data_IF_176246217798
#
_entry.id   IF_176246217798
#
_cell.length_a   1.000
_cell.length_b   1.000
_cell.length_c   1.000
_cell.angle_alpha   90.00
_cell.angle_beta   90.00
_cell.angle_gamma   90.00
#
_symmetry.space_group_name_H-M   'P 1'
#
loop_
_entity.id
_entity.type
_entity.pdbx_description
1 polymer ?
#
# COMPACT_ATOMS: atom_id res chain seq x y z
N UNK A 1 -6.13 -5.90 16.63
CA UNK A 1 -5.68 -6.04 15.41
C UNK A 1 -7.48 -6.45 14.20
N UNK A 2 -7.58 -5.00 13.93
CA UNK A 2 -8.56 -5.48 12.97
C UNK A 2 -8.42 -6.17 11.75
N UNK A 3 -9.18 -6.88 11.36
CA UNK A 3 -8.83 -7.41 9.58
C UNK A 3 -10.13 -7.00 8.91
N UNK A 4 -10.37 -6.68 7.77
CA UNK A 4 -10.95 -6.36 6.79
C UNK A 4 -11.04 -6.09 5.99
N UNK A 5 -12.37 -6.14 4.92
CA UNK A 5 -12.06 -5.96 3.66
C UNK A 5 -13.28 -4.77 3.38
N UNK A 6 -13.87 -4.42 4.36
CA UNK A 6 -14.43 -2.97 4.76
C UNK A 6 -13.52 -1.86 4.89
N UNK A 7 -13.88 -0.80 3.80
CA UNK A 7 -13.34 0.50 3.78
C UNK A 7 -13.69 1.61 5.54
N UNK A 8 -14.98 1.22 5.34
CA UNK A 8 -15.53 2.01 6.16
C UNK A 8 -14.76 1.69 8.22
N UNK A 9 -14.71 0.49 7.88
CA UNK A 9 -14.61 0.17 9.28
C UNK A 9 -13.06 0.78 9.42
N UNK A 10 -11.94 0.97 8.70
CA UNK A 10 -10.71 1.08 8.82
C UNK A 10 -10.40 2.95 9.14
N UNK A 11 -11.75 3.87 8.25
CA UNK A 11 -11.95 4.97 8.34
C UNK A 11 -12.44 4.93 9.40
N UNK A 12 -13.24 4.48 10.32
CA UNK A 12 -13.52 4.46 11.31
C UNK A 12 -12.94 4.27 12.43
N UNK A 13 -11.89 3.52 12.31
CA UNK A 13 -10.74 3.18 13.26
C UNK A 13 -10.01 3.61 13.70
N UNK A 14 -9.53 5.20 12.25
CA UNK A 14 -8.61 5.86 11.83
C UNK A 14 -9.06 6.97 12.55
N UNK A 15 -10.20 7.25 12.59
CA UNK A 15 -11.02 8.74 13.07
C UNK A 15 -11.22 8.33 14.69
N UNK A 16 -11.00 7.44 14.99
CA UNK A 16 -11.88 7.02 16.42
C UNK A 16 -11.41 7.99 17.41
N UNK A 17 -9.96 8.20 16.99
CA UNK A 17 -9.08 9.42 17.90
C UNK A 17 -8.28 9.98 17.32
N UNK A 18 -8.75 11.61 17.02
CA UNK A 18 -8.02 11.64 15.80
C UNK A 18 -6.54 12.42 16.36
N UNK A 19 -5.97 12.07 18.01
CA UNK A 19 -5.18 12.68 18.07
C UNK A 19 -3.76 11.59 17.43
N UNK A 20 -4.43 10.38 17.77
CA UNK A 20 -3.36 9.10 17.16
C UNK A 20 -2.40 9.27 16.04
N UNK A 21 -1.30 9.22 15.75
CA UNK A 21 -0.40 9.45 14.80
C UNK A 21 -0.31 7.83 14.26
N UNK A 22 -0.52 7.89 12.64
CA UNK A 22 -1.03 6.59 11.72
C UNK A 22 0.39 6.40 11.45
N UNK A 23 0.70 5.03 11.33
CA UNK A 23 1.91 4.39 10.27
C UNK A 23 1.53 3.75 9.31
N UNK A 24 1.12 3.90 7.89
CA UNK A 24 0.49 2.75 7.10
C UNK A 24 2.04 2.45 6.45
N UNK A 25 1.77 0.85 5.98
CA UNK A 25 2.69 0.09 5.71
C UNK A 25 1.60 -0.88 4.32
N UNK A 26 2.05 -0.14 2.87
CA UNK A 26 1.55 -0.64 2.06
C UNK A 26 2.06 -1.92 1.78
N UNK A 27 1.72 -3.13 1.29
CA UNK A 27 2.27 -4.27 0.74
C UNK A 27 1.41 -5.03 -0.28
N UNK A 28 1.83 -6.02 -1.05
CA UNK A 28 0.93 -6.79 -1.71
C UNK A 28 0.63 -8.29 -1.06
N UNK A 29 1.24 -8.68 -0.15
CA UNK A 29 1.10 -9.82 0.75
C UNK A 29 2.41 -10.58 0.72
N UNK A 30 2.22 -11.93 1.02
CA UNK A 30 3.14 -12.76 1.27
C UNK A 30 4.50 -12.07 1.79
N UNK A 31 4.19 -12.10 3.18
CA UNK A 31 5.25 -10.91 4.00
C UNK A 31 6.65 -11.61 4.48
N UNK A 32 7.57 -11.10 4.62
CA UNK A 32 8.93 -11.72 4.92
C UNK A 32 9.84 -10.67 6.00
N UNK A 33 10.81 -11.05 6.47
CA UNK A 33 11.64 -10.00 7.22
C UNK A 33 11.22 -8.38 6.99
N UNK A 34 12.00 -8.10 5.50
CA UNK A 34 12.12 -6.99 4.47
C UNK A 34 10.60 -5.85 5.48
N UNK A 35 9.68 -6.76 5.04
CA UNK A 35 8.18 -6.53 5.72
C UNK A 35 7.79 -5.89 6.93
N UNK A 36 8.01 -6.80 7.92
CA UNK A 36 8.02 -6.72 9.15
C UNK A 36 9.33 -5.64 9.91
N UNK A 37 10.53 -5.37 8.87
CA UNK A 37 10.80 -4.26 9.66
C UNK A 37 10.56 -2.87 9.22
N UNK A 38 9.44 -3.02 8.55
CA UNK A 38 8.74 -1.53 8.08
C UNK A 38 7.74 -1.66 9.12
N UNK A 39 7.13 -2.21 9.20
CA UNK A 39 5.97 -2.67 10.72
C UNK A 39 6.53 -2.36 11.88
N UNK A 40 7.56 -2.88 12.12
CA UNK A 40 8.37 -2.33 13.52
C UNK A 40 8.51 -0.78 13.50
N UNK A 41 9.21 -0.22 12.35
CA UNK A 41 9.39 1.09 12.69
C UNK A 41 7.84 1.28 12.50
N UNK A 42 7.32 1.16 11.58
CA UNK A 42 6.22 2.03 12.06
C UNK A 42 5.63 2.27 13.42
N UNK A 43 5.80 1.01 13.87
CA UNK A 43 5.44 0.78 15.51
C UNK A 43 5.86 1.93 16.10
N UNK A 44 7.24 1.64 16.41
CA UNK A 44 8.15 2.68 17.08
C UNK A 44 7.86 4.64 17.21
N UNK A 45 7.19 4.48 15.62
CA UNK A 45 7.31 6.04 15.48
C UNK A 45 5.77 6.66 15.45
N UNK A 46 4.81 5.63 15.74
CA UNK A 46 3.25 5.97 15.53
C UNK A 46 2.47 5.55 16.73
N UNK A 47 1.28 6.47 16.86
CA UNK A 47 0.44 5.30 17.71
C UNK A 47 -0.26 3.94 17.58
N UNK A 48 -0.73 3.93 16.30
CA UNK A 48 -1.71 3.47 15.45
C UNK A 48 -0.65 2.52 14.33
N UNK A 49 -0.67 1.61 13.79
CA UNK A 49 -0.16 0.85 12.56
C UNK A 49 -1.15 0.29 11.58
N UNK A 50 -1.45 1.03 10.39
CA UNK A 50 -2.06 -0.17 9.60
C UNK A 50 -1.53 -0.61 8.43
N UNK A 51 -1.72 -1.97 7.62
CA UNK A 51 -1.12 -2.44 6.85
C UNK A 51 -1.75 -2.73 5.82
N UNK A 52 -1.82 -2.59 4.30
CA UNK A 52 -2.46 -3.43 3.50
C UNK A 52 -2.35 -4.40 2.54
N UNK A 53 -2.99 -5.46 2.46
CA UNK A 53 -2.23 -6.76 1.72
C UNK A 53 -3.26 -6.28 0.33
N UNK A 54 -2.75 -6.13 -0.53
CA UNK A 54 -3.73 -5.77 -1.94
C UNK A 54 -2.56 -5.96 -2.97
N UNK A 55 -2.63 -7.49 -3.49
CA UNK A 55 -2.04 -7.79 -5.14
C UNK A 55 -2.91 -6.92 -6.32
N UNK A 56 -2.21 -5.65 -6.72
CA UNK A 56 -2.63 -4.40 -7.19
C UNK A 56 -2.90 -5.14 -8.59
N UNK A 57 -4.15 -5.46 -9.34
CA UNK A 57 -3.80 -5.92 -10.78
C UNK A 57 -3.25 -4.81 -11.69
N UNK A 58 -3.09 -3.56 -11.54
CA UNK A 58 -2.71 -2.75 -12.71
C UNK A 58 -1.39 -2.02 -12.67
N UNK A 59 -0.56 -2.99 -12.05
CA UNK A 59 0.38 -2.74 -12.17
C UNK A 59 1.32 -3.82 -12.41
N UNK A 60 0.95 -4.70 -13.02
CA UNK A 60 0.88 -6.29 -13.17
C UNK A 60 1.17 -6.11 -14.83
N UNK A 61 2.19 -5.50 -15.88
CA UNK A 61 2.68 -5.82 -16.89
C UNK A 61 2.35 -7.41 -17.57
N UNK A 62 2.64 -8.23 -16.86
CA UNK A 62 2.06 -9.56 -17.79
C UNK A 62 0.97 -10.63 -16.72
N UNK A 63 0.14 -10.88 -17.04
CA UNK A 63 -0.71 -11.17 -16.88
C UNK A 63 -0.62 -12.60 -15.67
N UNK A 64 0.35 -13.55 -16.25
CA UNK A 64 0.87 -14.60 -15.55
C UNK A 64 1.53 -14.23 -14.05
N UNK A 65 2.42 -13.21 -14.08
CA UNK A 65 2.96 -12.91 -13.07
C UNK A 65 1.80 -12.22 -11.63
N UNK A 66 0.92 -11.42 -12.08
CA UNK A 66 -0.64 -11.36 -11.51
C UNK A 66 -1.17 -12.93 -11.24
N UNK A 67 -1.77 -13.94 -12.14
CA UNK A 67 -2.01 -15.26 -11.67
C UNK A 67 -1.42 -15.97 -10.36
N UNK A 68 0.05 -16.14 -10.51
CA UNK A 68 1.07 -16.41 -9.97
C UNK A 68 2.01 -16.01 -8.53
N UNK A 69 1.08 -14.98 -8.53
CA UNK A 69 1.75 -14.04 -7.62
C UNK A 69 1.14 -14.97 -5.85
N UNK A 70 2.44 -14.51 -5.02
CA UNK A 70 1.81 -15.50 -3.80
C UNK A 70 1.15 -14.79 -3.28
N UNK A 71 -0.22 -15.73 -2.67
CA UNK A 71 -0.63 -15.17 -1.32
C UNK A 71 -0.90 -16.21 -0.55
N UNK A 72 -0.71 -15.79 0.87
CA UNK A 72 -1.14 -16.55 2.07
C UNK A 72 -1.60 -15.55 3.35
N UNK A 73 -2.25 -15.29 3.19
CA UNK A 73 -2.99 -14.44 4.01
C UNK A 73 -3.31 -14.71 5.10
N UNK A 74 -3.85 -16.26 5.56
CA UNK A 74 -3.59 -16.35 7.43
C UNK A 74 -2.01 -16.51 7.51
N UNK A 75 -0.98 -16.70 7.34
CA UNK A 75 0.45 -16.45 7.61
C UNK A 75 0.30 -15.26 8.00
N UNK A 76 0.05 -14.03 6.64
CA UNK A 76 0.78 -12.71 6.99
C UNK A 76 -0.04 -12.37 8.15
N UNK A 77 -1.41 -12.73 8.33
CA UNK A 77 -2.18 -12.21 9.63
C UNK A 77 -1.19 -12.32 10.60
N UNK A 78 -1.22 -13.66 11.06
CA UNK A 78 -0.46 -14.19 12.25
C UNK A 78 0.55 -13.31 12.40
N UNK A 79 1.49 -13.34 11.45
CA UNK A 79 2.87 -12.07 11.41
C UNK A 79 2.45 -10.94 11.68
N UNK A 80 1.60 -10.27 11.31
CA UNK A 80 1.04 -8.64 11.49
C UNK A 80 0.48 -8.64 13.07
N UNK A 81 0.03 -9.82 13.17
CA UNK A 81 -0.43 -9.85 14.81
C UNK A 81 -0.19 -9.88 15.70
N UNK A 82 1.62 -10.67 15.64
CA UNK A 82 2.97 -10.76 16.23
C UNK A 82 3.36 -9.18 16.58
N UNK A 83 3.76 -8.51 15.36
CA UNK A 83 4.12 -7.02 15.17
C UNK A 83 3.20 -6.46 15.92
N UNK A 84 1.89 -6.49 16.73
CA UNK A 84 1.15 -5.66 16.99
C UNK A 84 0.33 -4.90 16.43
N UNK A 85 0.38 -5.22 15.32
CA UNK A 85 -0.38 -4.20 13.94
C UNK A 85 -1.95 -4.12 14.62
N UNK A 86 -2.85 -2.75 14.28
CA UNK A 86 -4.03 -2.61 14.94
C UNK A 86 -5.01 -2.50 13.67
N UNK A 87 -4.71 -2.58 12.33
CA UNK A 87 -5.44 -3.02 11.29
C UNK A 87 -5.02 -3.27 10.24
N UNK A 88 -5.21 -4.38 9.47
CA UNK A 88 -4.98 -4.80 8.46
C UNK A 88 -6.37 -4.45 7.03
N UNK A 89 -6.07 -4.23 5.80
CA UNK A 89 -7.08 -3.79 4.79
C UNK A 89 -6.85 -5.04 3.76
N UNK A 90 -7.72 -5.92 3.55
CA UNK A 90 -7.66 -6.67 2.51
C UNK A 90 -8.46 -6.74 1.22
N UNK A 91 -8.73 -5.82 0.88
CA UNK A 91 -9.54 -5.31 -0.22
C UNK A 91 -9.69 -6.69 -1.32
N UNK A 92 -10.65 -6.43 -2.32
CA UNK A 92 -10.77 -7.44 -3.51
C UNK A 92 -10.42 -6.60 -4.32
N UNK A 93 -10.14 -7.06 -5.57
CA UNK A 93 -9.82 -5.87 -6.61
C UNK A 93 -11.01 -5.27 -7.21
N UNK A 94 -12.53 -5.70 -7.24
CA UNK A 94 -13.21 -5.04 -7.32
C UNK A 94 -13.58 -4.43 -6.49
N UNK A 95 -13.87 -4.31 -5.28
CA UNK A 95 -13.77 -2.62 -4.29
C UNK A 95 -12.95 -1.51 -4.54
N UNK A 96 -11.45 -1.88 -4.76
CA UNK A 96 -10.80 -1.05 -5.30
C UNK A 96 -11.38 -0.12 -6.98
N UNK A 97 -11.49 -1.06 -7.99
CA UNK A 97 -11.07 -1.14 -9.29
C UNK A 97 -13.29 -1.28 -9.48
N UNK A 98 -13.47 -0.10 -9.04
CA UNK A 98 -15.01 -0.66 -9.80
C UNK A 98 -14.83 -0.95 -11.70
N UNK A 99 -16.46 -1.32 -12.08
CA UNK A 99 -16.20 -1.96 -13.40
C UNK A 99 -15.91 -0.80 -15.01
N UNK A 100 -16.24 0.48 -14.10
CA UNK A 100 -15.98 1.70 -14.56
C UNK A 100 -14.90 2.99 -13.93
N UNK A 101 -14.00 1.82 -13.58
CA UNK A 101 -13.09 2.59 -12.45
C UNK A 101 -12.16 3.51 -14.17
N UNK A 102 -12.29 4.93 -14.08
CA UNK A 102 -11.83 6.05 -14.91
C UNK A 102 -10.27 6.43 -14.32
N UNK A 103 -10.33 6.68 -13.22
CA UNK A 103 -9.26 7.83 -12.64
C UNK A 103 -8.07 6.97 -12.35
N UNK A 104 -7.01 7.64 -12.46
CA UNK A 104 -5.71 6.99 -13.02
C UNK A 104 -4.92 8.10 -11.95
N UNK A 105 -3.36 8.53 -11.89
CA UNK A 105 -2.54 9.12 -11.12
C UNK A 105 -1.20 8.47 -12.15
N UNK A 106 -1.15 9.33 -12.49
CA UNK A 106 0.76 9.38 -13.38
C UNK A 106 1.54 10.18 -13.17
N UNK A 107 2.61 9.55 -12.44
CA UNK A 107 3.79 10.54 -12.38
C UNK A 107 4.80 10.55 -13.59
N UNK A 108 4.85 11.63 -14.13
CA UNK A 108 5.80 11.39 -15.44
C UNK A 108 7.11 11.97 -15.40
N UNK A 109 8.18 12.17 -16.61
CA UNK A 109 9.72 11.82 -15.98
C UNK A 109 10.38 11.14 -15.58
N UNK A 110 9.95 11.03 -14.13
CA UNK A 110 11.15 10.14 -13.43
C UNK A 110 11.10 8.35 -13.95
N UNK A 111 9.73 8.33 -14.25
CA UNK A 111 8.81 7.15 -14.85
C UNK A 111 9.17 6.74 -16.11
N UNK A 112 10.15 8.11 -17.31
CA UNK A 112 10.90 7.66 -18.53
C UNK A 112 12.28 6.63 -18.42
N UNK A 113 12.83 6.30 -17.66
CA UNK A 113 13.96 5.89 -17.36
C UNK A 113 14.13 4.37 -16.23
N UNK A 114 15.10 4.05 -16.50
CA UNK A 114 15.11 2.24 -15.90
C UNK A 114 13.84 1.48 -15.82
N UNK A 115 13.40 1.23 -14.79
CA UNK A 115 12.66 0.23 -14.59
C UNK A 115 11.08 0.61 -15.74
N UNK A 116 11.03 2.22 -15.42
CA UNK A 116 9.64 2.29 -16.23
C UNK A 116 9.49 2.42 -17.75
N UNK A 117 11.06 2.81 -18.32
CA UNK A 117 11.33 2.80 -19.70
C UNK A 117 11.46 1.07 -20.29
N UNK A 118 12.29 -0.07 -19.37
CA UNK A 118 12.31 -1.19 -19.37
C UNK A 118 10.56 -2.23 -19.33
N UNK A 119 9.72 -1.70 -18.77
CA UNK A 119 8.19 -2.07 -18.21
C UNK A 119 7.20 -0.79 -18.30
N UNK A 120 7.27 -0.55 -18.98
CA UNK A 120 5.96 0.92 -19.00
C UNK A 120 4.43 0.33 -18.38
N UNK A 121 3.76 1.66 -17.88
CA UNK A 121 2.86 0.76 -17.02
C UNK A 121 2.53 0.65 -15.45
N UNK A 122 3.88 -0.05 -14.83
CA UNK A 122 3.48 -0.33 -13.45
C UNK A 122 3.85 0.91 -12.30
N UNK A 123 4.07 1.85 -12.73
CA UNK A 123 4.49 3.18 -11.82
C UNK A 123 2.59 3.99 -11.54
N UNK A 124 2.56 3.96 -13.13
CA UNK A 124 0.71 4.82 -13.12
C UNK A 124 0.10 3.72 -11.90
N UNK A 125 -0.32 2.33 -12.15
CA UNK A 125 -0.66 1.54 -11.31
C UNK A 125 -0.47 1.69 -9.66
N UNK A 126 1.00 1.89 -9.46
CA UNK A 126 1.54 2.23 -8.17
C UNK A 126 0.91 3.47 -7.70
N UNK A 127 1.14 4.54 -8.50
CA UNK A 127 0.96 6.08 -7.87
C UNK A 127 -0.94 5.87 -8.04
N UNK A 128 -1.69 5.26 -8.47
CA UNK A 128 -3.01 5.07 -8.28
C UNK A 128 -3.18 4.71 -6.85
N UNK A 129 -3.08 3.54 -6.87
CA UNK A 129 -3.50 2.19 -5.40
C UNK A 129 -2.63 2.76 -4.18
N UNK A 130 -1.45 3.40 -4.46
CA UNK A 130 -0.63 4.74 -3.01
C UNK A 130 -1.73 5.35 -2.92
N UNK A 131 -2.25 6.88 -3.77
CA UNK A 131 -2.94 7.73 -3.30
C UNK A 131 -4.11 7.30 -2.95
N UNK A 132 -5.21 6.02 -3.15
CA UNK A 132 -6.16 5.40 -2.76
C UNK A 132 -6.04 4.59 -1.35
N UNK A 133 -5.07 4.35 -1.04
CA UNK A 133 -4.24 4.02 0.19
C UNK A 133 -4.38 5.01 1.43
N UNK A 134 -3.27 6.29 0.70
CA UNK A 134 -3.44 7.28 1.36
C UNK A 134 -4.93 8.17 1.90
N UNK A 135 -5.74 8.17 0.66
CA UNK A 135 -7.14 8.10 0.77
C UNK A 135 -7.92 7.65 1.86
N UNK A 136 -7.50 6.49 2.24
CA UNK A 136 -8.03 5.26 3.36
C UNK A 136 -7.98 5.94 4.77
N UNK A 137 -6.33 5.82 4.66
CA UNK A 137 -5.63 5.38 5.93
C UNK A 137 -5.43 6.52 6.48
N UNK A 138 -5.25 7.65 5.32
CA UNK A 138 -5.19 9.18 6.12
C UNK A 138 -3.73 9.07 7.23
N UNK A 139 -2.72 8.46 7.05
CA UNK A 139 -1.57 8.15 7.56
C UNK A 139 -0.67 9.29 7.58
N UNK A 140 0.07 9.81 8.84
CA UNK A 140 0.98 10.60 9.66
C UNK A 140 2.18 9.93 8.67
N UNK A 141 2.53 9.02 8.84
CA UNK A 141 3.48 8.71 8.43
C UNK A 141 3.81 6.98 7.12
N UNK A 142 4.25 7.06 6.05
CA UNK A 142 3.99 5.99 5.23
C UNK A 142 5.22 5.18 5.14
N UNK A 143 5.49 4.02 5.00
CA UNK A 143 6.62 2.91 5.33
C UNK A 143 7.08 2.23 3.97
N UNK A 144 7.83 2.81 3.09
CA UNK A 144 8.45 2.10 2.20
C UNK A 144 9.83 1.25 1.78
N UNK A 145 10.31 0.23 1.18
CA UNK A 145 10.96 -0.21 1.44
C UNK A 145 12.13 0.36 0.57
N UNK A 146 13.47 0.10 0.70
CA UNK A 146 14.15 1.34 -0.23
C UNK A 146 15.28 0.34 -1.69
N UNK A 147 14.28 -0.79 -1.60
CA UNK A 147 14.96 -2.39 -2.23
C UNK A 147 14.49 -1.89 -4.10
N UNK A 148 13.18 -1.07 -4.16
CA UNK A 148 12.60 -0.70 -5.51
C UNK A 148 12.93 1.19 -4.58
N UNK A 149 13.83 1.28 -5.12
CA UNK A 149 14.56 2.72 -5.17
C UNK A 149 13.22 3.72 -6.06
N UNK A 150 13.31 3.78 -7.26
CA UNK A 150 12.86 4.20 -8.33
C UNK A 150 10.58 4.27 -7.87
N UNK A 151 10.38 3.35 -7.28
CA UNK A 151 8.95 3.20 -6.45
C UNK A 151 9.06 4.61 -5.55
N UNK A 152 10.13 4.43 -4.67
CA UNK A 152 10.15 5.44 -3.81
C UNK A 152 10.24 6.77 -4.44
N UNK A 153 11.07 6.94 -4.92
CA UNK A 153 10.96 8.42 -6.35
C UNK A 153 9.54 8.37 -6.65
N UNK A 154 9.14 7.81 -7.56
CA UNK A 154 7.88 7.99 -7.60
C UNK A 154 6.51 8.59 -7.01
N UNK A 155 6.63 7.68 -5.44
CA UNK A 155 5.85 7.65 -4.46
C UNK A 155 6.55 9.84 -3.80
N UNK A 156 7.20 9.51 -3.64
CA UNK A 156 7.94 10.75 -3.17
C UNK A 156 7.65 12.29 -3.50
N UNK A 157 7.57 11.71 -5.22
CA UNK A 157 7.25 13.10 -5.92
C UNK A 157 5.66 13.04 -6.08
N UNK A 158 4.90 12.43 -5.87
CA UNK A 158 2.94 11.96 -5.62
C UNK A 158 3.23 12.87 -4.75
N UNK A 159 3.70 12.35 -3.68
CA UNK A 159 3.05 13.37 -1.99
C UNK A 159 3.70 14.77 -2.52
N UNK A 160 4.86 15.19 -2.74
CA UNK A 160 5.19 16.24 -3.14
C UNK A 160 4.20 17.14 -4.26
N UNK A 161 3.44 16.49 -5.26
CA UNK A 161 2.98 17.28 -6.17
C UNK A 161 1.53 17.44 -5.81
N UNK A 162 0.96 16.41 -4.80
CA UNK A 162 -0.47 16.34 -4.93
C UNK A 162 -0.64 16.56 -3.07
N UNK A 163 0.59 17.31 -2.65
CA UNK A 163 -0.32 17.38 -1.12
C UNK A 163 -0.72 17.11 -0.21
N UNK A 164 -0.21 15.40 -0.31
CA UNK A 164 -0.60 14.44 0.55
C UNK A 164 0.18 15.00 2.24
#
# INVERSE_FOLDING_TARGET
MLVTENIQEIRALRWKDSNDTWGLVPTMGFLHEGHLSLVRQARQENNRVGVSIFVNPIQFNRKRDFQTYPIDRQRDCELLKEEGVDAVWMPKAGQIYSKEFQTYIEVTGITQFLEGAARPGPFRGVATIVAILFNVFQPTRAYFGQKDAQQVAVIRRLIEDLKF
#
